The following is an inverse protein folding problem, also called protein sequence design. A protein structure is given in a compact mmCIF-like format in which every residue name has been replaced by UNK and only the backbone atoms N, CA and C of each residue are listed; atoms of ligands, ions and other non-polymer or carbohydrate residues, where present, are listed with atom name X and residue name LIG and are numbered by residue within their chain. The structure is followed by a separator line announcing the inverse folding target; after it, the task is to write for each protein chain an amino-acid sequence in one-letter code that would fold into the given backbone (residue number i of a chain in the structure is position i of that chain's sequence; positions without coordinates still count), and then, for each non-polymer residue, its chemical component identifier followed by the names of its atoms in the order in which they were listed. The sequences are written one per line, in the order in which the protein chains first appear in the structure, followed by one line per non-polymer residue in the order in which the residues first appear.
data_IF_001910738528
#
_entry.id   IF_001910738528
#
_cell.length_a   1.000
_cell.length_b   1.000
_cell.length_c   1.000
_cell.angle_alpha   90.00
_cell.angle_beta   90.00
_cell.angle_gamma   90.00
#
_symmetry.space_group_name_H-M   'P 1'
#
loop_
_entity.id
_entity.type
_entity.pdbx_description
1 polymer ?
#
# COMPACT_ATOMS: atom_id res chain seq x y z
N UNK A 1 17.60 34.67 -5.51
CA UNK A 1 17.63 33.88 -6.97
C UNK A 1 16.14 33.28 -6.96
N UNK A 2 15.86 33.80 -7.84
CA UNK A 2 14.47 33.35 -8.75
C UNK A 2 14.44 32.04 -9.22
N UNK A 3 13.65 30.54 -8.53
CA UNK A 3 14.09 29.72 -9.10
C UNK A 3 12.91 28.97 -9.88
N UNK A 4 12.60 28.37 -11.14
CA UNK A 4 11.77 28.15 -11.78
C UNK A 4 11.77 26.36 -11.33
N UNK A 5 10.88 26.24 -11.02
CA UNK A 5 10.46 24.50 -11.43
C UNK A 5 9.19 24.05 -11.90
N UNK A 6 9.80 23.57 -13.08
CA UNK A 6 8.37 22.97 -13.92
C UNK A 6 8.27 21.95 -13.17
N UNK A 7 6.71 21.60 -12.80
CA UNK A 7 6.38 20.06 -12.13
C UNK A 7 5.84 19.18 -13.43
N UNK A 8 6.35 18.81 -13.63
CA UNK A 8 5.83 17.74 -14.62
C UNK A 8 5.30 16.35 -13.89
N UNK A 9 4.22 16.45 -13.42
CA UNK A 9 3.11 15.34 -13.02
C UNK A 9 2.51 14.68 -13.90
N UNK A 10 2.69 13.69 -14.58
CA UNK A 10 1.61 12.95 -15.54
C UNK A 10 0.15 12.79 -15.21
N UNK A 11 -0.55 14.03 -15.65
CA UNK A 11 -1.19 14.16 -16.73
C UNK A 11 -2.26 14.92 -17.41
N UNK A 12 -2.22 16.19 -18.39
CA UNK A 12 -3.39 16.38 -18.93
C UNK A 12 -3.62 17.61 -18.60
N UNK A 13 -2.76 18.38 -19.23
CA UNK A 13 -2.84 20.50 -19.61
C UNK A 13 -2.88 20.99 -18.51
N UNK A 14 -2.65 21.78 -17.84
CA UNK A 14 -1.49 23.06 -18.53
C UNK A 14 -0.61 23.53 -17.61
N UNK A 15 0.34 23.88 -18.59
CA UNK A 15 1.78 24.28 -17.70
C UNK A 15 1.43 25.90 -17.36
N UNK A 16 1.34 26.02 -16.38
CA UNK A 16 1.15 27.23 -15.81
C UNK A 16 2.91 27.65 -15.04
N UNK A 17 3.61 28.76 -15.40
CA UNK A 17 4.67 29.16 -14.92
C UNK A 17 4.45 29.60 -13.92
N UNK A 18 4.09 28.98 -12.61
CA UNK A 18 4.43 29.63 -10.60
C UNK A 18 5.75 30.18 -10.71
N UNK A 19 6.96 30.80 -10.33
CA UNK A 19 7.82 31.33 -9.94
C UNK A 19 7.53 31.45 -8.66
N UNK A 20 7.50 31.02 -7.50
CA UNK A 20 7.94 30.54 -6.21
C UNK A 20 9.14 31.00 -5.67
N UNK A 21 8.93 32.26 -4.82
CA UNK A 21 9.98 32.47 -4.17
C UNK A 21 10.25 32.22 -2.69
N UNK A 22 11.46 30.83 -2.68
CA UNK A 22 11.82 29.91 -1.40
C UNK A 22 12.81 31.09 -0.37
N UNK A 23 13.31 31.90 -1.10
CA UNK A 23 14.26 32.23 -0.42
C UNK A 23 14.31 32.17 1.07
N UNK A 24 13.03 32.37 1.50
CA UNK A 24 12.50 32.91 2.84
C UNK A 24 12.44 31.90 4.13
N UNK A 25 12.24 30.14 2.86
CA UNK A 25 11.83 29.23 3.89
C UNK A 25 12.91 28.48 4.49
N UNK A 26 13.62 29.04 5.22
CA UNK A 26 14.46 27.78 6.34
C UNK A 26 13.74 26.61 6.61
N UNK A 27 13.68 26.22 6.08
CA UNK A 27 13.54 24.65 6.22
C UNK A 27 14.69 23.62 6.54
N UNK A 28 14.76 22.67 7.37
CA UNK A 28 15.65 22.01 7.90
C UNK A 28 16.04 20.82 6.87
N UNK A 29 17.42 20.16 6.53
CA UNK A 29 17.02 18.80 5.91
C UNK A 29 16.04 17.63 6.63
N UNK A 30 15.31 16.91 5.78
CA UNK A 30 14.95 16.07 6.62
C UNK A 30 14.75 15.14 5.76
N UNK A 31 14.58 13.87 6.31
CA UNK A 31 14.21 12.11 6.48
C UNK A 31 12.79 12.01 6.06
N UNK A 32 12.02 11.70 4.55
CA UNK A 32 10.88 11.16 4.38
C UNK A 32 11.34 9.63 4.48
N UNK A 33 10.37 8.65 5.36
CA UNK A 33 10.66 7.21 5.60
C UNK A 33 8.90 7.22 4.88
N UNK A 34 8.92 6.15 4.00
CA UNK A 34 7.32 5.78 3.21
C UNK A 34 7.69 4.18 3.43
N UNK A 35 7.29 3.45 4.34
CA UNK A 35 7.85 1.92 4.18
C UNK A 35 6.23 1.33 5.13
N UNK A 36 6.36 -0.05 4.38
CA UNK A 36 5.21 -1.20 5.29
C UNK A 36 6.02 -2.26 5.77
N UNK A 37 5.75 -2.80 6.61
CA UNK A 37 5.74 -3.88 7.55
C UNK A 37 4.93 -5.21 6.56
N UNK A 38 5.08 -5.86 5.87
CA UNK A 38 3.93 -6.62 5.78
C UNK A 38 4.41 -8.04 5.82
N UNK A 39 3.72 -9.25 6.11
CA UNK A 39 3.39 -10.74 5.99
C UNK A 39 3.34 -10.46 4.06
N UNK A 40 4.52 -11.39 3.74
CA UNK A 40 4.64 -11.74 2.09
C UNK A 40 3.83 -12.90 2.22
N UNK A 41 3.02 -13.34 1.74
CA UNK A 41 1.65 -14.37 1.19
C UNK A 41 2.05 -14.82 0.23
N UNK A 42 3.05 -14.53 -0.92
CA UNK A 42 3.59 -14.76 -1.85
C UNK A 42 4.82 -15.84 -1.75
N UNK A 43 5.48 -15.80 -0.80
CA UNK A 43 6.08 -17.06 0.06
C UNK A 43 5.77 -18.40 0.09
N UNK A 44 4.57 -18.28 0.52
CA UNK A 44 3.57 -19.54 0.87
C UNK A 44 2.57 -20.11 0.27
N UNK A 45 2.96 -21.39 0.21
CA UNK A 45 1.47 -22.39 -0.94
C UNK A 45 0.60 -22.23 -0.40
N UNK A 46 -0.70 -22.27 -0.88
CA UNK A 46 -1.90 -22.12 -0.96
C UNK A 46 -2.73 -20.45 -0.05
N UNK A 47 -1.43 -20.09 -0.13
CA UNK A 47 -1.26 -18.30 0.68
C UNK A 47 -1.69 -18.11 1.77
N UNK A 48 -1.44 -19.68 2.49
CA UNK A 48 -1.62 -19.53 4.28
C UNK A 48 -0.48 -19.17 4.78
N UNK A 49 -0.54 -18.14 5.22
CA UNK A 49 0.98 -17.81 5.98
C UNK A 49 1.34 -18.33 7.73
N UNK A 50 2.19 -19.18 7.62
CA UNK A 50 2.65 -20.13 8.93
C UNK A 50 2.46 -19.06 10.28
N UNK A 51 2.76 -19.28 11.06
CA UNK A 51 2.21 -18.89 12.40
C UNK A 51 3.78 -17.66 12.88
N UNK A 52 4.97 -18.64 12.12
CA UNK A 52 6.52 -18.13 12.48
C UNK A 52 6.67 -17.45 11.15
N UNK A 53 6.42 -17.17 10.29
CA UNK A 53 6.67 -16.45 8.96
C UNK A 53 7.04 -15.49 9.65
N UNK A 54 8.03 -14.56 8.64
CA UNK A 54 8.87 -13.18 8.90
C UNK A 54 7.28 -12.25 8.25
N UNK A 55 7.88 -11.05 9.17
CA UNK A 55 6.93 -10.16 8.31
C UNK A 55 8.54 -9.26 7.24
N UNK A 56 7.84 -8.75 6.47
CA UNK A 56 8.61 -8.43 5.44
C UNK A 56 8.80 -6.77 5.49
N UNK A 57 9.74 -6.19 5.79
CA UNK A 57 9.80 -4.76 5.93
C UNK A 57 10.22 -3.98 4.35
N UNK A 58 9.07 -3.49 3.97
CA UNK A 58 9.32 -2.59 2.44
C UNK A 58 9.49 -1.48 2.24
N UNK A 59 9.77 -0.57 2.00
CA UNK A 59 9.94 0.84 1.45
C UNK A 59 11.08 1.67 1.03
N UNK A 60 10.76 3.27 0.87
CA UNK A 60 11.60 3.61 0.55
C UNK A 60 12.05 4.57 1.44
N UNK A 61 13.18 5.09 1.69
CA UNK A 61 13.72 6.12 2.58
C UNK A 61 14.60 7.33 1.75
N UNK A 62 14.06 8.82 1.99
CA UNK A 62 14.25 10.15 0.62
C UNK A 62 14.80 10.70 1.47
N UNK A 63 15.66 11.43 1.53
CA UNK A 63 16.51 12.85 1.58
C UNK A 63 15.89 13.74 1.17
N UNK A 64 14.90 15.22 2.00
CA UNK A 64 14.67 16.32 1.52
C UNK A 64 15.25 17.23 1.63
N UNK A 65 15.94 17.90 0.79
CA UNK A 65 16.63 19.20 0.76
C UNK A 65 15.93 20.30 1.15
N UNK A 66 16.97 20.97 2.21
CA UNK A 66 15.91 22.24 2.83
C UNK A 66 15.71 22.97 1.46
N UNK A 67 14.36 23.87 1.42
CA UNK A 67 14.14 24.40 0.90
C UNK A 67 14.56 26.25 0.87
N UNK A 68 15.79 26.04 1.35
CA UNK A 68 17.04 27.28 0.87
C UNK A 68 18.09 26.55 0.44
N UNK A 69 18.54 26.17 -0.50
CA UNK A 69 18.11 25.54 -2.04
C UNK A 69 19.87 25.57 -2.38
N UNK A 70 20.73 25.10 -0.98
CA UNK A 70 22.18 25.19 -0.84
C UNK A 70 22.97 23.96 -0.57
N UNK A 71 21.63 23.14 0.38
CA UNK A 71 22.90 22.21 0.71
C UNK A 71 23.28 20.47 0.02
N UNK A 72 24.50 20.77 -0.93
CA UNK A 72 24.77 19.68 -1.47
C UNK A 72 24.57 18.20 -0.64
N UNK A 73 23.81 17.29 -1.15
CA UNK A 73 23.88 16.26 -0.66
C UNK A 73 25.52 16.25 -0.43
N UNK A 74 25.54 14.99 0.51
CA UNK A 74 27.23 14.19 1.05
C UNK A 74 27.34 14.08 0.06
N UNK A 75 28.25 13.59 -0.47
CA UNK A 75 28.55 12.26 -2.12
C UNK A 75 27.87 10.64 -1.16
N UNK A 76 28.15 10.85 -0.20
CA UNK A 76 27.87 9.49 0.79
C UNK A 76 27.10 9.46 1.86
N UNK A 77 25.74 9.78 1.68
CA UNK A 77 24.94 9.72 2.39
C UNK A 77 24.60 8.68 2.94
N UNK A 78 25.30 7.65 4.13
CA UNK A 78 24.60 7.06 4.66
C UNK A 78 23.74 7.20 5.81
N UNK A 79 22.62 6.26 5.84
CA UNK A 79 21.52 5.72 6.32
C UNK A 79 22.00 4.56 6.97
N UNK A 80 21.55 4.12 8.23
CA UNK A 80 21.50 3.31 9.46
C UNK A 80 20.00 3.15 9.55
N UNK A 81 19.30 2.08 9.49
CA UNK A 81 17.71 1.74 10.20
C UNK A 81 18.03 0.76 11.55
N UNK A 82 17.68 0.97 12.68
CA UNK A 82 16.83 0.02 13.75
C UNK A 82 15.92 -0.16 13.77
N UNK A 83 15.66 -1.75 13.59
CA UNK A 83 14.37 -1.98 14.18
C UNK A 83 14.19 -2.66 15.50
N UNK A 84 13.24 -2.23 16.77
CA UNK A 84 13.33 -2.95 17.64
C UNK A 84 11.95 -3.66 18.39
N UNK A 85 11.94 -4.41 18.69
CA UNK A 85 10.60 -5.33 19.10
C UNK A 85 10.97 -5.50 20.96
N UNK A 86 10.08 -5.05 21.44
CA UNK A 86 9.94 -4.57 23.02
C UNK A 86 10.73 -3.83 23.30
N UNK A 87 11.88 -2.70 22.88
CA UNK A 87 13.17 -2.40 23.35
C UNK A 87 14.19 -3.11 22.94
N UNK A 88 13.89 -4.62 22.62
CA UNK A 88 15.16 -5.21 22.16
C UNK A 88 15.49 -5.03 20.62
N UNK A 89 16.65 -4.64 20.65
CA UNK A 89 17.28 -4.69 19.02
C UNK A 89 16.83 -6.43 18.10
N UNK A 90 15.78 -6.38 17.36
CA UNK A 90 15.47 -6.92 16.81
C UNK A 90 16.26 -7.04 15.01
N UNK A 91 16.85 -6.02 14.21
CA UNK A 91 17.37 -5.59 13.36
C UNK A 91 18.10 -4.63 13.32
N UNK A 92 19.22 -4.43 12.64
CA UNK A 92 19.59 -3.36 11.82
C UNK A 92 20.48 -3.23 11.02
N UNK A 93 19.93 -2.57 9.75
CA UNK A 93 20.55 -2.00 8.54
C UNK A 93 21.17 -1.04 8.36
N UNK A 94 22.70 -1.44 8.40
CA UNK A 94 23.71 -0.77 8.11
C UNK A 94 24.23 -0.39 6.42
N UNK A 95 24.31 1.17 6.43
CA UNK A 95 24.90 1.21 4.99
C UNK A 95 23.86 1.82 3.53
N UNK A 96 22.64 2.17 3.96
CA UNK A 96 21.99 2.63 2.86
C UNK A 96 22.76 4.02 2.49
N UNK A 97 23.12 3.55 1.54
CA UNK A 97 23.89 4.53 0.85
C UNK A 97 23.55 5.74 0.16
N UNK A 98 22.53 6.63 -0.11
CA UNK A 98 21.54 7.24 -0.79
C UNK A 98 22.03 8.19 -1.61
N UNK A 99 22.46 7.52 -2.71
CA UNK A 99 23.20 7.61 -4.17
C UNK A 99 22.33 8.82 -4.82
N UNK A 100 21.52 9.72 -4.81
CA UNK A 100 21.45 11.10 -5.28
C UNK A 100 19.84 11.16 -4.48
N UNK A 101 18.71 10.83 -3.94
CA UNK A 101 17.52 11.10 -3.19
C UNK A 101 17.10 10.19 -2.19
N UNK A 102 17.21 8.61 -2.75
CA UNK A 102 16.50 7.58 -2.09
C UNK A 102 16.97 6.28 -2.21
N UNK A 103 16.08 5.98 -0.94
CA UNK A 103 17.38 4.34 -1.00
C UNK A 103 15.90 3.22 -1.02
N UNK A 104 16.20 2.03 -1.81
CA UNK A 104 15.22 1.01 -0.95
C UNK A 104 15.35 0.40 -0.17
N UNK A 105 14.75 -0.14 0.55
CA UNK A 105 14.74 -0.56 2.08
C UNK A 105 13.91 -2.22 1.87
N UNK A 106 14.36 -3.11 1.96
CA UNK A 106 13.46 -4.14 1.92
C UNK A 106 14.46 -5.64 3.51
N UNK A 107 13.34 -6.02 4.08
CA UNK A 107 14.58 -6.50 5.17
C UNK A 107 13.46 -7.80 5.78
N UNK A 108 13.67 -9.25 6.02
CA UNK A 108 12.71 -9.92 6.87
C UNK A 108 13.39 -10.15 8.28
N UNK A 109 12.48 -9.72 9.22
CA UNK A 109 11.92 -9.50 10.47
C UNK A 109 11.01 -10.62 10.83
N UNK A 110 11.82 -11.48 11.81
CA UNK A 110 11.56 -13.03 12.00
C UNK A 110 11.21 -12.69 14.19
N UNK A 111 9.93 -13.63 13.89
CA UNK A 111 9.45 -13.56 15.51
C UNK A 111 8.54 -12.01 16.01
N UNK A 112 7.80 -11.42 15.20
CA UNK A 112 6.98 -10.69 15.29
C UNK A 112 6.17 -11.27 15.32
N UNK A 113 4.87 -10.85 16.45
CA UNK A 113 3.49 -11.03 16.40
C UNK A 113 2.27 -10.32 16.89
N UNK A 114 1.28 -10.02 16.32
CA UNK A 114 0.48 -9.09 16.25
C UNK A 114 0.24 -8.29 17.80
N UNK A 115 0.31 -7.45 18.15
CA UNK A 115 0.34 -5.94 19.00
C UNK A 115 1.46 -6.03 19.47
N UNK A 116 3.02 -6.41 18.84
CA UNK A 116 4.24 -6.37 19.00
C UNK A 116 4.57 -4.66 18.90
N UNK A 117 5.34 -3.46 19.52
CA UNK A 117 5.68 -2.08 19.47
C UNK A 117 7.21 -2.61 18.24
N UNK A 118 7.19 -1.72 16.93
CA UNK A 118 8.31 -1.42 17.12
C UNK A 118 8.68 -0.13 16.48
N UNK A 119 9.71 0.04 17.00
CA UNK A 119 10.48 0.95 16.42
C UNK A 119 11.67 1.14 15.54
N UNK A 120 11.55 2.41 14.42
CA UNK A 120 12.22 2.62 13.60
C UNK A 120 13.06 3.46 13.97
N UNK A 121 14.12 3.78 13.53
CA UNK A 121 15.42 4.89 14.34
C UNK A 121 15.98 5.21 12.64
N UNK A 122 16.24 5.98 11.77
CA UNK A 122 17.02 6.60 10.63
C UNK A 122 17.63 7.33 10.87
N UNK A 123 18.95 7.60 10.56
CA UNK A 123 20.44 8.55 11.16
C UNK A 123 21.11 8.92 10.10
N UNK A 124 21.12 10.18 9.72
CA UNK A 124 22.10 10.35 8.77
C UNK A 124 22.81 11.89 8.52
N UNK A 125 24.05 11.80 8.67
CA UNK A 125 24.66 13.40 8.88
C UNK A 125 24.29 14.85 8.51
N UNK A 126 23.51 15.50 9.48
CA UNK A 126 23.33 16.74 9.02
C UNK A 126 21.76 16.73 9.08
N UNK A 127 21.27 15.74 9.29
CA UNK A 127 19.74 15.35 9.59
C UNK A 127 19.53 15.24 10.51
N UNK A 128 18.05 15.53 11.08
CA UNK A 128 17.73 15.17 12.16
C UNK A 128 17.48 13.88 12.42
N UNK A 129 17.61 13.37 13.29
CA UNK A 129 17.28 11.63 13.26
C UNK A 129 15.58 11.66 13.32
N UNK A 130 15.38 10.68 12.34
CA UNK A 130 13.94 10.58 12.48
C UNK A 130 13.28 8.80 13.23
N UNK A 131 12.24 9.05 13.44
CA UNK A 131 12.22 7.99 14.47
C UNK A 131 10.30 7.91 14.26
N UNK A 132 10.01 6.48 14.16
CA UNK A 132 8.48 6.31 14.10
C UNK A 132 8.70 5.00 15.17
N UNK A 133 7.15 4.60 15.52
CA UNK A 133 6.42 3.35 16.30
C UNK A 133 5.47 3.03 15.44
N UNK A 134 5.11 1.91 15.44
CA UNK A 134 4.12 1.25 14.59
C UNK A 134 3.59 0.10 15.94
N UNK A 135 2.73 -0.64 15.62
CA UNK A 135 2.28 -1.84 16.57
C UNK A 135 1.94 -2.32 15.15
N UNK A 136 2.37 -3.99 15.70
CA UNK A 136 2.05 -5.02 14.23
C UNK A 136 0.70 -5.20 14.67
N UNK A 137 -0.35 -4.82 13.60
CA UNK A 137 -1.77 -5.29 13.39
C UNK A 137 -2.23 -6.53 13.61
N UNK A 138 -3.22 -6.99 14.06
CA UNK A 138 -3.84 -8.29 14.13
C UNK A 138 -3.63 -8.92 12.76
N UNK A 139 -4.26 -10.15 12.74
CA UNK A 139 -4.70 -11.19 12.01
C UNK A 139 -5.61 -10.30 11.21
N UNK A 140 -5.15 -10.75 9.70
CA UNK A 140 -6.63 -10.24 8.98
C UNK A 140 -7.42 -10.91 8.96
N UNK A 141 -9.05 -10.78 8.98
CA UNK A 141 -10.05 -11.82 9.18
C UNK A 141 -10.17 -13.20 7.94
N UNK A 142 -10.72 -14.05 9.15
CA UNK A 142 -11.56 -15.00 8.26
C UNK A 142 -12.47 -14.81 7.10
N UNK A 143 -11.98 -15.31 5.81
CA UNK A 143 -13.42 -14.67 4.57
C UNK A 143 -14.03 -16.05 4.25
N UNK A 144 -15.23 -15.80 3.93
CA UNK A 144 -16.02 -16.36 3.58
C UNK A 144 -16.54 -16.54 2.01
N UNK A 145 -16.41 -17.24 1.12
CA UNK A 145 -16.30 -16.86 -0.34
C UNK A 145 -17.49 -17.74 -0.89
N UNK A 146 -18.45 -17.21 -1.99
CA UNK A 146 -18.99 -18.05 -2.72
C UNK A 146 -18.90 -17.24 -4.23
N UNK A 147 -19.32 -17.82 -5.32
CA UNK A 147 -19.67 -17.42 -6.38
C UNK A 147 -20.37 -17.86 -7.27
N UNK A 148 -20.76 -16.74 -8.33
CA UNK A 148 -21.96 -17.35 -8.77
C UNK A 148 -21.99 -16.83 -10.37
N UNK A 149 -22.64 -17.26 -11.58
CA UNK A 149 -22.40 -16.96 -12.75
C UNK A 149 -24.23 -15.74 -13.15
N UNK A 150 -23.65 -14.55 -13.52
CA UNK A 150 -24.80 -13.45 -13.79
C UNK A 150 -25.06 -13.61 -15.11
N UNK A 151 -23.83 -14.44 -16.50
CA UNK A 151 -24.32 -14.35 -17.88
C UNK A 151 -23.20 -14.91 -18.34
N UNK A 152 -23.38 -15.74 -19.80
CA UNK A 152 -21.75 -16.14 -20.68
C UNK A 152 -20.66 -15.44 -20.40
N UNK A 153 -20.82 -13.95 -20.18
CA UNK A 153 -19.33 -13.23 -20.25
C UNK A 153 -18.98 -12.45 -18.60
N UNK A 154 -20.08 -13.16 -17.84
CA UNK A 154 -19.90 -12.33 -16.11
C UNK A 154 -20.11 -13.44 -15.15
N UNK A 155 -19.53 -13.18 -13.93
CA UNK A 155 -19.62 -13.95 -12.96
C UNK A 155 -19.27 -12.97 -11.70
N UNK A 156 -20.05 -13.00 -10.57
CA UNK A 156 -20.16 -12.74 -9.70
C UNK A 156 -19.11 -13.40 -8.71
N UNK A 157 -17.93 -12.75 -7.78
CA UNK A 157 -17.57 -13.31 -6.40
C UNK A 157 -18.37 -12.33 -5.31
N UNK A 158 -18.70 -12.78 -4.32
CA UNK A 158 -19.12 -12.72 -3.18
C UNK A 158 -18.59 -13.40 -1.76
N UNK A 159 -17.59 -11.98 -1.59
CA UNK A 159 -16.94 -12.26 0.36
C UNK A 159 -17.75 -11.94 1.23
N UNK A 160 -17.34 -12.62 2.00
CA UNK A 160 -17.47 -11.95 3.53
C UNK A 160 -16.61 -12.26 4.45
N UNK A 161 -16.43 -11.03 5.24
CA UNK A 161 -15.52 -10.81 6.36
C UNK A 161 -16.54 -10.77 7.55
N UNK A 162 -15.45 -10.91 8.79
CA UNK A 162 -16.21 -10.93 9.53
C UNK A 162 -15.15 -10.12 10.70
N UNK A 163 -15.74 -8.71 11.33
CA UNK A 163 -15.31 -8.36 11.89
C UNK A 163 -14.84 -8.36 13.53
N UNK A 164 -13.44 -8.01 13.95
CA UNK A 164 -13.88 -7.94 15.84
C UNK A 164 -14.57 -6.57 15.99
N UNK A 165 -15.39 -6.40 16.71
CA UNK A 165 -15.91 -5.26 17.16
C UNK A 165 -15.04 -4.53 18.46
N UNK A 166 -14.20 -4.81 19.15
CA UNK A 166 -13.35 -4.79 20.31
C UNK A 166 -11.91 -3.79 18.98
N UNK A 167 -11.86 -3.91 18.33
CA UNK A 167 -10.93 -3.20 17.16
C UNK A 167 -11.66 -2.46 16.23
N UNK A 168 -10.49 -1.31 16.19
CA UNK A 168 -10.58 -0.50 14.70
C UNK A 168 -9.73 -0.57 13.66
N UNK A 169 -10.41 -1.06 12.90
CA UNK A 169 -9.31 -1.68 11.50
C UNK A 169 -10.11 -1.24 10.56
N UNK A 170 -8.53 -1.32 9.34
CA UNK A 170 -9.10 -0.85 8.34
C UNK A 170 -8.56 -1.54 6.97
N UNK A 171 -9.44 -2.28 6.12
CA UNK A 171 -8.71 -3.31 5.58
C UNK A 171 -8.81 -2.89 3.89
N UNK A 172 -8.19 -3.63 3.06
CA UNK A 172 -7.57 -3.23 1.93
C UNK A 172 -7.88 -4.31 1.02
N UNK A 173 -8.41 -4.39 -0.52
CA UNK A 173 -8.80 -5.47 -1.15
C UNK A 173 -7.67 -5.13 -2.29
N UNK A 174 -7.32 -6.84 -2.63
CA UNK A 174 -6.29 -6.92 -4.30
C UNK A 174 -6.83 -8.25 -4.75
N UNK A 175 -7.25 -8.06 -5.92
CA UNK A 175 -8.15 -9.20 -6.95
C UNK A 175 -6.59 -9.68 -7.98
N UNK A 176 -6.46 -10.51 -7.95
CA UNK A 176 -5.27 -11.28 -9.17
C UNK A 176 -5.83 -12.32 -9.76
N UNK A 177 -5.98 -12.37 -10.73
CA UNK A 177 -6.00 -13.76 -12.02
C UNK A 177 -4.76 -14.07 -12.10
N UNK A 178 -4.83 -15.52 -12.31
CA UNK A 178 -4.33 -16.42 -13.06
C UNK A 178 -4.82 -17.64 -14.37
N UNK A 179 -4.61 -18.00 -15.23
CA UNK A 179 -4.55 -18.69 -16.23
C UNK A 179 -3.91 -19.79 -16.32
N UNK A 180 -4.29 -20.81 -16.85
CA UNK A 180 -3.58 -22.30 -17.25
C UNK A 180 -3.39 -22.23 -18.45
N UNK A 181 -2.52 -22.46 -19.05
CA UNK A 181 -2.23 -22.40 -20.79
C UNK A 181 -2.14 -24.02 -20.74
N UNK A 182 -2.86 -25.14 -21.30
CA UNK A 182 -2.43 -26.06 -21.82
C UNK A 182 -2.51 -27.57 -20.46
N UNK A 183 -2.66 -28.34 -20.97
CA UNK A 183 -2.00 -29.55 -20.32
C UNK A 183 -0.46 -29.25 -19.60
N UNK A 184 -0.01 -29.11 -18.63
CA UNK A 184 0.99 -29.28 -17.97
C UNK A 184 1.85 -28.01 -17.16
N UNK A 185 1.27 -26.97 -17.73
CA UNK A 185 1.61 -25.87 -16.17
C UNK A 185 0.76 -25.95 -15.15
N UNK A 186 1.21 -26.65 -13.81
CA UNK A 186 0.47 -26.17 -12.87
C UNK A 186 0.37 -24.37 -12.57
N UNK A 187 -1.03 -24.14 -11.68
CA UNK A 187 -0.98 -22.81 -11.19
C UNK A 187 0.10 -22.70 -10.79
N UNK A 188 0.66 -21.62 -11.04
CA UNK A 188 1.78 -20.67 -10.37
C UNK A 188 1.04 -20.00 -8.96
N UNK A 189 1.34 -20.81 -8.08
CA UNK A 189 0.70 -20.59 -6.74
C UNK A 189 0.99 -19.01 -6.03
N UNK A 190 1.52 -18.50 -6.91
CA UNK A 190 2.53 -16.77 -6.63
C UNK A 190 2.52 -15.85 -7.06
N UNK A 191 2.20 -16.16 -8.83
CA UNK A 191 2.23 -14.72 -9.77
C UNK A 191 0.89 -15.11 -10.65
N UNK A 192 -0.39 -14.31 -10.16
CA UNK A 192 -1.38 -13.98 -10.37
C UNK A 192 -1.30 -12.65 -11.00
N UNK A 193 -1.42 -12.20 -12.57
CA UNK A 193 -1.37 -10.57 -12.75
C UNK A 193 -2.73 -9.56 -11.47
N UNK A 194 -2.09 -8.43 -11.88
CA UNK A 194 -3.24 -8.02 -10.86
C UNK A 194 -4.61 -7.53 -11.61
N UNK A 195 -6.13 -7.58 -10.65
CA UNK A 195 -6.98 -6.96 -11.76
C UNK A 195 -7.87 -5.76 -11.23
N UNK A 196 -8.18 -4.62 -11.54
CA UNK A 196 -9.10 -3.99 -11.21
C UNK A 196 -10.52 -4.23 -11.70
N UNK A 197 -10.87 -4.27 -10.19
CA UNK A 197 -12.58 -4.76 -10.51
C UNK A 197 -13.11 -4.13 -9.62
N UNK A 198 -14.40 -3.59 -10.54
CA UNK A 198 -15.79 -2.74 -9.85
C UNK A 198 -16.16 -3.74 -8.74
N UNK A 199 -16.47 -3.14 -7.61
CA UNK A 199 -16.94 -3.24 -6.54
C UNK A 199 -18.50 -2.94 -6.83
N UNK A 200 -19.71 -3.62 -6.97
CA UNK A 200 -20.64 -2.94 -6.73
C UNK A 200 -21.41 -1.70 -7.21
N UNK A 201 -22.77 -1.88 -6.93
CA UNK A 201 -23.74 -0.23 -6.50
C UNK A 201 -23.32 -0.23 -4.98
N UNK A 202 -22.12 -0.57 -4.22
CA UNK A 202 -22.40 -0.74 -2.72
C UNK A 202 -20.94 0.83 -2.47
N UNK A 203 -21.23 1.74 -3.40
CA UNK A 203 -21.02 3.27 -3.24
C UNK A 203 -21.07 3.65 -1.91
N UNK A 204 -19.74 3.06 -1.08
CA UNK A 204 -20.03 4.12 0.37
C UNK A 204 -18.72 5.28 0.06
N UNK A 205 -19.19 5.87 -1.19
CA UNK A 205 -17.63 6.21 -2.37
C UNK A 205 -18.43 7.42 -2.82
N UNK A 206 -17.97 9.06 -3.03
CA UNK A 206 -17.95 9.76 -3.80
C UNK A 206 -17.41 10.23 -5.11
N UNK A 207 -16.75 8.72 -5.42
CA UNK A 207 -15.76 8.68 -6.66
C UNK A 207 -16.73 7.14 -7.53
N UNK A 208 -16.90 7.01 -8.23
CA UNK A 208 -17.76 5.87 -8.97
C UNK A 208 -16.73 4.79 -9.32
N UNK A 209 -15.38 4.76 -8.31
CA UNK A 209 -14.73 3.47 -8.66
C UNK A 209 -13.51 3.44 -7.26
N UNK A 210 -13.21 4.67 -6.37
CA UNK A 210 -12.66 4.42 -5.18
C UNK A 210 -13.11 4.23 -4.42
N UNK A 211 -12.82 3.38 -3.19
CA UNK A 211 -12.95 3.23 -1.96
C UNK A 211 -12.97 4.47 -0.94
N UNK A 212 -13.27 4.42 0.85
CA UNK A 212 -12.64 5.19 1.41
C UNK A 212 -11.81 5.61 2.00
N UNK A 213 -10.63 5.04 1.13
CA UNK A 213 -9.44 4.89 1.18
C UNK A 213 -8.77 4.01 0.08
N UNK A 214 -8.03 4.42 -1.08
CA UNK A 214 -7.37 3.78 -2.09
C UNK A 214 -5.67 3.60 -1.97
N UNK A 215 -4.96 2.59 -1.91
CA UNK A 215 -3.82 2.66 -1.80
C UNK A 215 -3.61 1.94 -3.46
N UNK A 216 -2.85 3.05 -4.40
CA UNK A 216 -2.20 2.57 -5.16
C UNK A 216 -0.59 2.79 -5.05
N UNK A 217 -0.16 1.19 -5.54
CA UNK A 217 1.45 1.13 -5.70
C UNK A 217 1.97 1.68 -7.17
N UNK A 218 3.02 1.52 -6.83
CA UNK A 218 4.08 2.09 -8.00
C UNK A 218 3.86 1.10 -9.17
N UNK A 219 3.38 -0.03 -8.87
CA UNK A 219 2.93 -0.77 -10.08
C UNK A 219 1.54 -0.62 -10.85
N UNK A 220 0.87 0.49 -10.30
CA UNK A 220 -0.30 0.55 -10.67
C UNK A 220 -1.48 -0.71 -10.07
N UNK A 221 -0.70 -1.20 -8.94
CA UNK A 221 -2.12 -2.31 -7.98
C UNK A 221 -3.07 -1.22 -7.39
N UNK A 222 -3.90 -1.68 -7.39
CA UNK A 222 -5.11 -0.89 -6.95
C UNK A 222 -6.15 -1.47 -5.49
N UNK A 223 -5.67 -1.05 -4.65
CA UNK A 223 -6.20 -2.00 -3.71
C UNK A 223 -7.46 -1.08 -3.27
N UNK A 224 -8.75 -1.59 -2.68
CA UNK A 224 -10.14 -1.00 -2.58
C UNK A 224 -9.99 -1.01 -0.93
N UNK A 225 -9.97 0.08 -0.36
CA UNK A 225 -10.08 0.02 1.46
C UNK A 225 -11.08 0.00 1.61
N UNK A 226 -11.62 -0.45 2.61
CA UNK A 226 -13.12 -0.26 3.32
C UNK A 226 -12.64 -0.26 5.18
N UNK A 227 -13.35 0.69 5.85
CA UNK A 227 -13.30 1.23 6.97
C UNK A 227 -14.46 0.12 7.75
N UNK A 228 -13.83 -0.01 9.19
CA UNK A 228 -14.53 -1.55 9.64
C UNK A 228 -15.94 -0.43 10.45
N UNK A 229 -15.75 0.38 10.52
CA UNK A 229 -16.63 1.38 10.80
C UNK A 229 -18.17 1.32 10.20
N UNK A 230 -18.04 1.07 9.08
CA UNK A 230 -18.87 0.45 8.41
C UNK A 230 -19.48 -0.46 8.70
N UNK A 231 -19.24 -1.71 9.02
CA UNK A 231 -20.24 -2.89 10.13
C UNK A 231 -20.07 -2.92 11.07
N UNK A 232 -19.18 -2.37 11.84
CA UNK A 232 -18.98 -2.39 13.30
C UNK A 232 -18.94 -3.46 13.88
N UNK A 233 -18.37 -4.58 13.67
CA UNK A 233 -18.16 -5.75 14.54
C UNK A 233 -19.16 -7.06 13.76
N UNK A 234 -20.00 -6.11 12.73
CA UNK A 234 -20.97 -7.24 12.11
C UNK A 234 -19.94 -7.67 10.89
N UNK A 235 -20.63 -9.32 10.21
CA UNK A 235 -20.37 -9.76 8.70
C UNK A 235 -20.34 -8.48 8.05
N UNK A 236 -19.87 -8.17 6.97
CA UNK A 236 -19.63 -7.43 5.33
C UNK A 236 -19.75 -8.65 4.25
N UNK A 237 -20.24 -8.27 3.93
CA UNK A 237 -20.76 -8.82 2.27
C UNK A 237 -20.41 -8.02 1.39
N UNK A 238 -18.73 -8.32 0.38
CA UNK A 238 -18.99 -7.90 -1.34
C UNK A 238 -19.16 -8.16 -1.98
N UNK A 239 -20.01 -7.72 -2.96
CA UNK A 239 -20.31 -8.00 -4.44
C UNK A 239 -19.33 -7.57 -5.41
N UNK A 240 -18.23 -7.98 -6.15
CA UNK A 240 -17.53 -7.94 -6.93
C UNK A 240 -18.02 -8.55 -8.42
N UNK A 241 -18.09 -7.92 -9.50
CA UNK A 241 -18.23 -8.45 -10.88
C UNK A 241 -17.19 -8.41 -11.35
N UNK A 242 -16.80 -10.13 -12.47
CA UNK A 242 -15.68 -10.19 -12.68
C UNK A 242 -16.16 -10.52 -14.68
N UNK A 243 -15.87 -9.80 -15.47
CA UNK A 243 -16.32 -9.65 -16.65
C UNK A 243 -15.11 -10.76 -17.40
N UNK A 244 -15.67 -12.01 -18.14
CA UNK A 244 -15.21 -13.01 -18.41
C UNK A 244 -14.56 -12.58 -19.60
N UNK A 245 -12.82 -12.42 -19.79
CA UNK A 245 -11.87 -12.58 -20.52
C UNK A 245 -11.65 -13.83 -21.06
N UNK A 246 -12.26 -14.22 -22.55
CA UNK A 246 -11.49 -15.26 -22.48
C UNK A 246 -9.99 -15.47 -22.57
N UNK A 247 -9.23 -16.16 -22.28
CA UNK A 247 -7.69 -16.24 -22.77
C UNK A 247 -7.32 -16.15 -24.31
N UNK A 248 -7.06 -15.85 -24.85
CA UNK A 248 -6.58 -15.90 -26.68
C UNK A 248 -6.48 -17.27 -26.89
N UNK A 249 -7.34 -17.40 -27.73
CA UNK A 249 -7.63 -18.79 -28.75
C UNK A 249 -8.65 -20.16 -28.58
N UNK A 250 -9.02 -20.54 -29.42
CA UNK A 250 -10.75 -20.93 -29.14
C UNK A 250 -10.53 -22.39 -28.74
N UNK A 251 -9.25 -23.01 -28.46
CA UNK A 251 -8.63 -24.44 -28.18
C UNK A 251 -8.06 -24.99 -27.10
N UNK A 252 -8.24 -24.57 -25.90
CA UNK A 252 -7.40 -24.80 -24.94
C UNK A 252 -8.75 -24.83 -23.86
N UNK A 253 -8.76 -26.15 -22.90
CA UNK A 253 -9.10 -26.04 -21.69
C UNK A 253 -8.94 -24.80 -20.80
N UNK A 254 -9.29 -23.65 -21.16
CA UNK A 254 -9.01 -21.89 -20.15
C UNK A 254 -9.45 -21.87 -19.00
N UNK A 255 -9.11 -22.54 -17.80
CA UNK A 255 -9.10 -22.14 -16.59
C UNK A 255 -8.61 -20.73 -16.05
N UNK A 256 -9.89 -19.77 -15.44
CA UNK A 256 -9.25 -19.04 -15.08
C UNK A 256 -9.44 -19.14 -13.49
N UNK A 257 -8.43 -18.32 -13.32
CA UNK A 257 -8.42 -18.59 -11.45
C UNK A 257 -8.20 -17.28 -11.23
N UNK A 258 -9.12 -16.98 -9.68
CA UNK A 258 -8.96 -15.46 -8.63
C UNK A 258 -8.45 -15.86 -7.56
N UNK A 259 -7.84 -15.06 -7.23
CA UNK A 259 -7.80 -14.66 -5.32
C UNK A 259 -8.22 -13.55 -5.21
N UNK A 260 -8.14 -13.28 -3.63
CA UNK A 260 -8.74 -11.85 -3.43
C UNK A 260 -7.30 -11.70 -2.24
N UNK A 261 -6.41 -11.38 -2.38
CA UNK A 261 -5.74 -10.02 -0.83
C UNK A 261 -6.58 -9.36 -0.07
N UNK A 262 -6.18 -9.48 1.64
CA UNK A 262 -7.09 -9.14 2.71
C UNK A 262 -5.73 -8.72 3.32
N UNK A 263 -5.81 -7.13 3.10
CA UNK A 263 -4.46 -6.46 4.09
C UNK A 263 -5.44 -5.25 5.00
N UNK A 264 -5.35 -5.79 6.14
CA UNK A 264 -5.39 -5.34 7.37
C UNK A 264 -4.61 -3.94 7.84
N UNK A 265 -4.52 -3.19 7.82
CA UNK A 265 -3.89 -1.63 7.79
C UNK A 265 -3.67 -1.43 8.95
N UNK A 266 -2.92 -0.61 10.19
CA UNK A 266 -2.37 0.34 10.64
C UNK A 266 -2.91 1.16 10.61
N UNK A 267 -3.70 2.54 11.32
CA UNK A 267 -4.41 3.75 11.05
C UNK A 267 -3.04 4.81 10.30
N UNK A 268 -2.10 4.42 10.77
CA UNK A 268 -0.75 5.04 10.20
C UNK A 268 -1.27 5.09 9.07
N UNK A 269 -1.58 4.21 7.93
CA UNK A 269 -1.69 4.22 6.26
C UNK A 269 -2.42 4.75 6.07
N UNK A 270 -3.49 4.65 6.90
CA UNK A 270 -5.07 5.27 6.59
C UNK A 270 -5.23 6.57 6.34
N UNK A 271 -4.44 7.16 7.56
CA UNK A 271 -4.06 8.30 7.39
C UNK A 271 -3.38 9.32 6.53
N UNK A 272 -2.53 8.37 6.02
CA UNK A 272 -1.26 8.33 5.09
C UNK A 272 -1.75 9.36 3.83
N UNK A 273 -2.90 8.10 3.42
CA UNK A 273 -3.15 7.79 1.98
C UNK A 273 -4.71 8.75 1.97
N UNK A 274 -5.24 8.97 3.00
CA UNK A 274 -6.39 9.92 3.18
C UNK A 274 -5.76 11.09 3.05
N UNK A 275 -4.88 11.71 3.41
CA UNK A 275 -4.18 13.29 3.21
C UNK A 275 -3.42 12.94 1.93
N UNK A 276 -2.79 12.11 1.49
CA UNK A 276 -2.25 12.32 0.14
C UNK A 276 -3.31 12.35 -1.17
N UNK A 277 -4.59 11.83 -0.62
CA UNK A 277 -6.03 11.91 -1.57
C UNK A 277 -6.38 13.34 -1.51
N UNK A 278 -6.55 13.66 -0.61
CA UNK A 278 -7.10 15.01 0.35
C UNK A 278 -6.30 16.21 -0.42
N UNK A 279 -4.87 16.03 -0.57
CA UNK A 279 -3.79 16.60 -0.71
C UNK A 279 -4.07 17.22 -2.85
N UNK A 280 -3.97 15.27 -3.37
CA UNK A 280 -3.84 15.26 -4.54
C UNK A 280 -5.80 16.01 -5.03
N UNK A 281 -6.56 15.48 -4.85
CA UNK A 281 -7.63 16.38 -4.78
C UNK A 281 -8.05 18.00 -5.00
N UNK A 282 -6.97 18.73 -4.20
CA UNK A 282 -7.41 20.00 -3.47
C UNK A 282 -6.99 20.83 -4.63
N UNK A 283 -7.64 20.86 -5.85
CA UNK A 283 -7.17 22.20 -6.88
C UNK A 283 -7.24 23.47 -6.44
N UNK A 284 -8.16 23.78 -5.70
CA UNK A 284 -8.19 25.25 -4.94
C UNK A 284 -7.09 25.24 -4.04
N UNK A 285 -6.08 24.56 -3.79
CA UNK A 285 -5.00 24.54 -3.03
C UNK A 285 -3.66 24.93 -4.34
N UNK A 286 -4.05 24.37 -5.21
CA UNK A 286 -2.43 23.88 -6.07
C UNK A 286 -2.77 25.53 -6.61
N UNK A 287 -3.91 26.03 -6.93
CA UNK A 287 -3.85 27.45 -7.69
C UNK A 287 -4.12 28.59 -6.45
N UNK A 288 -3.84 28.37 -4.98
CA UNK A 288 -3.21 28.96 -4.10
C UNK A 288 -4.43 30.10 -3.85
N UNK A 289 -6.05 29.37 -4.15
CA UNK A 289 -7.11 29.59 -3.31
C UNK A 289 -7.52 29.01 -2.22
N UNK A 290 -6.95 28.22 -1.33
CA UNK A 290 -6.96 27.73 -0.55
C UNK A 290 -5.92 27.02 0.40
N UNK A 291 -5.42 27.14 2.05
CA UNK A 291 -4.15 26.47 2.19
C UNK A 291 -3.98 24.82 1.56
N UNK A 292 -3.03 24.76 1.71
CA UNK A 292 -2.15 23.62 1.59
C UNK A 292 -2.86 22.73 2.62
N UNK A 293 -3.40 21.13 1.93
CA UNK A 293 -4.55 20.50 2.93
C UNK A 293 -2.94 19.84 3.55
N UNK A 294 -3.59 19.34 5.07
CA UNK A 294 -2.98 18.90 6.00
C UNK A 294 -1.65 17.28 5.15
N UNK A 295 -0.30 17.58 5.36
CA UNK A 295 -0.17 16.11 5.14
C UNK A 295 0.58 15.53 6.20
N UNK A 296 0.41 14.19 6.73
CA UNK A 296 0.03 12.82 8.08
C UNK A 296 1.47 12.68 7.67
N UNK A 297 1.51 12.50 8.90
CA UNK A 297 3.34 11.73 9.56
C UNK A 297 3.13 11.41 10.42
N UNK A 298 3.76 10.18 10.87
CA UNK A 298 3.85 9.23 12.17
C UNK A 298 5.21 9.49 12.68
N UNK A 299 6.12 10.17 11.34
CA UNK A 299 7.64 10.63 11.55
C UNK A 299 8.10 11.35 12.36
N UNK A 300 8.59 11.24 13.66
CA UNK A 300 9.53 12.38 14.46
C UNK A 300 10.42 12.65 13.70
N UNK A 301 11.24 14.18 13.58
CA UNK A 301 11.97 14.12 12.94
C UNK A 301 12.45 13.96 11.92
N UNK A 302 11.27 13.43 11.02
CA UNK A 302 11.06 13.43 10.07
C UNK A 302 9.74 13.19 8.93
N UNK A 303 9.27 13.43 8.06
CA UNK A 303 8.46 12.89 7.18
C UNK A 303 7.86 12.35 6.45
N UNK A 304 7.11 11.25 6.03
CA UNK A 304 6.39 10.28 6.02
C UNK A 304 5.16 9.55 6.57
N UNK A 305 5.76 7.92 6.56
CA UNK A 305 4.65 7.28 6.98
C UNK A 305 5.25 5.92 6.96
N UNK A 306 5.69 5.57 8.63
CA UNK A 306 5.97 3.94 8.84
C UNK A 306 4.70 3.48 8.99
N UNK A 307 4.38 2.27 8.33
CA UNK A 307 3.04 1.43 8.85
C UNK A 307 3.42 -0.08 8.45
N UNK A 308 2.41 -0.86 9.02
CA UNK A 308 2.28 -2.20 8.77
C UNK A 308 0.82 -2.67 8.46
N UNK A 309 0.90 -3.65 7.67
CA UNK A 309 -0.02 -4.41 7.15
C UNK A 309 -0.16 -6.27 7.61
N UNK A 310 -1.23 -6.62 8.04
CA UNK A 310 -1.59 -7.92 8.16
C UNK A 310 -2.06 -8.38 6.20
N UNK A 311 -1.55 -9.09 5.83
CA UNK A 311 -1.90 -10.06 4.87
C UNK A 311 -2.21 -11.18 4.87
N UNK A 312 -3.70 -11.36 3.90
CA UNK A 312 -4.22 -12.96 4.19
C UNK A 312 -4.43 -12.76 2.62
N UNK A 313 -4.42 -14.32 1.98
CA UNK A 313 -5.23 -14.43 0.74
C UNK A 313 -6.02 -15.36 1.19
N UNK A 314 -7.28 -15.61 -0.02
CA UNK A 314 -7.81 -16.23 -0.25
C UNK A 314 -7.21 -17.61 -0.97
N UNK A 315 -8.04 -19.10 -0.90
CA UNK A 315 -7.37 -19.93 -1.71
C UNK A 315 -8.18 -19.82 -2.94
N UNK A 316 -7.70 -19.99 -4.08
CA UNK A 316 -7.99 -20.06 -5.63
C UNK A 316 -9.11 -20.19 -5.81
N UNK A 317 -10.26 -19.37 -6.37
CA UNK A 317 -11.22 -19.83 -7.26
C UNK A 317 -11.59 -19.92 -8.36
N UNK A 318 -11.49 -21.18 -8.94
CA UNK A 318 -11.95 -21.78 -10.17
C UNK A 318 -13.08 -21.33 -10.80
N UNK A 319 -13.48 -20.45 -11.40
CA UNK A 319 -14.49 -20.14 -12.24
C UNK A 319 -14.18 -21.35 -13.42
N UNK A 320 -15.33 -22.24 -13.74
CA UNK A 320 -15.38 -22.91 -14.82
C UNK A 320 -15.83 -22.56 -15.75
N UNK A 321 -15.53 -22.87 -16.96
CA UNK A 321 -15.24 -22.73 -18.41
C UNK A 321 -16.78 -22.55 -18.92
N UNK A 322 -17.23 -21.71 -19.98
CA UNK A 322 -18.37 -21.54 -20.75
C UNK A 322 -18.74 -22.88 -20.99
N UNK A 323 -19.39 -23.76 -21.03
CA UNK A 323 -20.09 -25.34 -21.56
C UNK A 323 -20.47 -24.45 -22.93
#
# INVERSE_FOLDING_TARGET
MRKTIILLMSLVCVACKVDFDFSDLSSEPILCLDMNLEYDPTEYEGGVIPDDAPLYLSGFIYAIPSAAGEREFPEDLYCTLDVYHNSELAYTWDGIRLDKFAGLVSADIRGLVPGDEIKVVAQAEGFPTATSTIIVPQQSPQVSISHSRINDKAFRISFTIEDDPDTEDSYAFTFRRASIYGSGFGIDPVGGSPLTLAFGNDNETSYLDLGPFDIIWGDGEKLYGVSDRSFNGQKKTFDVNVEYELPYGEDAENYAYYRIGIHRYTPERVKYEIARRDKSSNILGFIGLSPATFAYTNVIGGTGCISSSNVATTEWILVPPLE
#
